data_IF_711691706535
#
_entry.id   IF_711691706535
#
_cell.length_a   1.000
_cell.length_b   1.000
_cell.length_c   1.000
_cell.angle_alpha   90.00
_cell.angle_beta   90.00
_cell.angle_gamma   90.00
#
_symmetry.space_group_name_H-M   'P 1'
#
loop_
_entity.id
_entity.type
_entity.pdbx_description
1 polymer ?
#
# COMPACT_ATOMS: atom_id res chain seq x y z
N UNK A 1 24.48 9.92 19.76
CA UNK A 1 24.02 9.45 21.07
C UNK A 1 24.29 8.87 21.75
N UNK A 2 25.52 7.63 21.47
CA UNK A 2 26.58 6.78 22.06
C UNK A 2 27.27 7.28 23.13
N UNK A 3 27.63 8.01 22.83
CA UNK A 3 29.21 8.78 23.84
C UNK A 3 27.80 9.78 24.96
N UNK A 4 26.41 10.46 24.32
CA UNK A 4 25.88 11.02 25.34
C UNK A 4 25.26 10.00 26.39
N UNK A 5 24.46 8.39 25.88
CA UNK A 5 24.27 7.33 26.91
C UNK A 5 25.62 6.57 27.40
N UNK A 6 27.03 7.11 27.14
CA UNK A 6 28.16 6.00 27.94
C UNK A 6 28.43 4.62 27.34
N UNK A 7 27.48 4.38 26.11
CA UNK A 7 27.60 2.79 25.28
C UNK A 7 28.36 2.88 24.05
N UNK A 8 29.17 1.73 23.66
CA UNK A 8 29.33 1.35 22.20
C UNK A 8 28.50 1.16 21.50
N UNK A 9 28.89 2.28 20.38
CA UNK A 9 28.07 2.19 19.17
C UNK A 9 27.94 0.42 18.16
N UNK A 10 26.97 0.32 17.99
CA UNK A 10 27.09 -0.92 16.70
C UNK A 10 26.15 -0.34 15.38
N UNK A 11 26.62 -0.57 14.80
CA UNK A 11 25.93 -0.02 13.74
C UNK A 11 26.37 -0.81 12.65
N UNK A 12 25.41 -1.13 11.79
CA UNK A 12 24.80 -2.61 10.94
C UNK A 12 24.13 -1.92 9.75
N UNK A 13 24.30 -1.73 8.38
CA UNK A 13 23.57 -1.99 7.39
C UNK A 13 22.87 -2.88 6.81
N UNK A 14 23.18 -4.20 7.36
CA UNK A 14 22.81 -5.77 6.47
C UNK A 14 21.41 -5.66 7.06
N UNK A 15 20.75 -6.47 5.59
CA UNK A 15 19.32 -6.24 5.75
C UNK A 15 19.26 -7.98 4.93
N UNK A 16 18.02 -8.45 5.63
CA UNK A 16 17.89 -9.79 4.74
C UNK A 16 17.08 -10.35 3.30
N UNK A 17 16.21 -8.40 3.44
CA UNK A 17 16.10 -8.51 2.00
C UNK A 17 16.76 -7.47 1.80
N UNK A 18 17.34 -7.46 0.35
CA UNK A 18 18.25 -6.33 -0.15
C UNK A 18 17.18 -5.44 -0.47
N UNK A 19 17.78 -4.04 -0.15
CA UNK A 19 16.61 -2.80 -0.93
C UNK A 19 17.26 -2.49 -2.19
N UNK A 20 16.18 -2.33 -3.13
CA UNK A 20 16.93 -1.56 -4.37
C UNK A 20 15.81 -0.02 -4.60
N UNK A 21 16.39 1.11 -4.65
CA UNK A 21 16.02 2.39 -4.62
C UNK A 21 16.08 2.83 -5.64
N UNK A 22 15.03 4.06 -6.51
CA UNK A 22 15.02 4.43 -7.57
C UNK A 22 13.70 5.11 -7.88
N UNK A 23 14.39 6.49 -9.37
CA UNK A 23 13.76 7.84 -8.77
C UNK A 23 12.82 7.68 -10.04
N UNK A 24 11.36 7.73 -10.20
CA UNK A 24 10.98 7.66 -11.40
C UNK A 24 10.84 8.79 -12.20
N UNK A 25 10.93 9.29 -13.08
CA UNK A 25 10.55 10.80 -14.13
C UNK A 25 10.34 10.19 -15.70
N UNK A 26 9.41 10.84 -16.05
CA UNK A 26 9.23 10.95 -17.35
C UNK A 26 8.23 9.69 -18.04
N UNK A 27 7.94 8.62 -16.87
CA UNK A 27 7.98 7.52 -17.44
C UNK A 27 9.10 6.30 -17.83
N UNK A 28 9.75 6.32 -16.64
CA UNK A 28 10.73 5.67 -16.65
C UNK A 28 10.95 5.28 -15.13
N UNK A 29 11.77 4.74 -14.41
CA UNK A 29 12.70 4.40 -13.07
C UNK A 29 13.90 4.09 -13.14
N UNK A 30 14.83 5.31 -12.95
CA UNK A 30 16.27 5.06 -12.65
C UNK A 30 16.78 4.61 -11.41
N UNK A 31 17.22 3.60 -11.26
CA UNK A 31 17.78 2.84 -10.50
C UNK A 31 18.77 3.39 -9.69
N UNK A 32 19.33 3.18 -8.44
CA UNK A 32 20.72 3.57 -8.19
C UNK A 32 22.21 2.72 -8.67
N UNK A 33 21.20 1.68 -9.28
CA UNK A 33 22.80 1.04 -9.44
C UNK A 33 23.08 1.28 -11.03
N UNK A 34 22.00 2.56 -11.63
CA UNK A 34 22.61 2.84 -13.12
C UNK A 34 21.10 2.73 -13.54
N UNK A 35 20.74 1.52 -13.70
CA UNK A 35 19.61 0.63 -15.08
C UNK A 35 18.41 1.29 -13.95
N UNK A 36 17.86 1.41 -15.23
CA UNK A 36 16.24 1.93 -15.81
C UNK A 36 15.68 1.00 -16.62
N UNK A 37 14.33 1.47 -16.38
CA UNK A 37 13.16 0.58 -16.98
C UNK A 37 12.20 1.59 -17.04
N UNK A 38 10.72 0.76 -18.02
CA UNK A 38 9.85 1.80 -18.47
C UNK A 38 8.62 1.08 -17.87
N UNK A 39 7.92 2.80 -17.27
CA UNK A 39 6.30 2.55 -16.81
C UNK A 39 5.32 2.86 -17.44
N UNK A 40 4.74 1.77 -18.57
CA UNK A 40 3.22 2.21 -19.20
C UNK A 40 2.50 3.26 -18.40
N UNK A 41 2.70 4.76 -18.46
CA UNK A 41 2.10 5.86 -17.93
C UNK A 41 0.64 5.43 -18.43
N UNK A 42 -0.31 5.59 -17.31
CA UNK A 42 -1.88 5.75 -17.14
C UNK A 42 -2.60 6.93 -16.53
N UNK A 43 -3.66 7.55 -16.99
CA UNK A 43 -4.28 8.63 -16.25
C UNK A 43 -4.43 8.54 -15.30
N UNK A 44 -4.31 7.84 -14.34
CA UNK A 44 -4.21 7.44 -12.51
C UNK A 44 -2.62 8.15 -12.49
N UNK A 45 -1.88 8.45 -13.02
CA UNK A 45 -0.37 8.95 -12.91
C UNK A 45 0.58 8.27 -12.08
N UNK A 46 1.86 8.73 -11.91
CA UNK A 46 2.80 7.84 -11.25
C UNK A 46 2.65 7.12 -10.07
N UNK A 47 2.48 7.41 -9.13
CA UNK A 47 2.45 6.50 -8.03
C UNK A 47 1.09 5.83 -8.52
N UNK A 48 0.51 5.43 -8.77
CA UNK A 48 -0.50 4.20 -8.96
C UNK A 48 -0.06 3.39 -10.39
N UNK A 49 0.98 3.90 -11.12
CA UNK A 49 1.19 2.95 -12.21
C UNK A 49 2.39 2.47 -11.91
N UNK A 50 3.16 3.41 -10.91
CA UNK A 50 4.17 2.12 -10.50
C UNK A 50 3.80 0.98 -9.31
N UNK A 51 3.37 1.33 -8.82
CA UNK A 51 2.17 0.41 -7.77
C UNK A 51 1.55 -0.92 -8.41
N UNK A 52 0.48 -0.44 -9.30
CA UNK A 52 -0.12 -1.37 -10.37
C UNK A 52 0.76 -2.29 -11.07
N UNK A 53 2.22 -1.95 -11.21
CA UNK A 53 3.01 -3.03 -12.17
C UNK A 53 3.52 -3.81 -10.62
N UNK A 54 4.02 -3.49 -9.99
CA UNK A 54 4.31 -4.85 -8.83
C UNK A 54 3.36 -5.97 -8.43
N UNK A 55 1.59 -5.26 -8.45
CA UNK A 55 0.77 -6.10 -8.33
C UNK A 55 0.94 -7.10 -9.35
N UNK A 56 1.09 -6.16 -10.72
CA UNK A 56 0.66 -7.02 -12.53
C UNK A 56 1.96 -8.16 -12.12
N UNK A 57 3.26 -7.99 -11.58
CA UNK A 57 3.92 -9.01 -11.38
C UNK A 57 4.15 -10.15 -9.80
N UNK A 58 2.36 -9.89 -9.58
CA UNK A 58 2.38 -11.05 -8.38
C UNK A 58 3.08 -9.96 -6.87
N UNK A 59 3.18 -8.99 -6.58
CA UNK A 59 3.61 -8.05 -5.53
C UNK A 59 2.64 -7.89 -5.26
N UNK A 60 2.88 -6.87 -3.80
CA UNK A 60 1.98 -5.79 -3.25
C UNK A 60 2.77 -4.78 -3.28
N UNK A 61 2.10 -3.25 -3.10
CA UNK A 61 2.29 -2.30 -3.08
C UNK A 61 2.14 -1.27 -2.04
N UNK A 62 2.58 -0.55 -1.66
CA UNK A 62 2.27 0.29 -0.80
C UNK A 62 2.58 1.66 -0.95
N UNK A 63 1.57 2.75 -1.18
CA UNK A 63 1.90 4.03 -1.97
C UNK A 63 1.97 5.51 -0.57
N UNK A 64 2.64 5.98 -0.56
CA UNK A 64 2.81 7.21 0.49
C UNK A 64 1.75 8.15 -0.35
N UNK A 65 0.88 8.87 0.75
CA UNK A 65 0.17 10.15 0.17
C UNK A 65 0.47 11.28 1.34
N UNK A 66 0.87 12.49 0.93
CA UNK A 66 1.13 13.55 1.81
C UNK A 66 -0.41 13.59 2.95
N UNK A 67 -1.46 13.55 2.56
CA UNK A 67 -2.62 13.94 3.11
C UNK A 67 -3.57 12.64 3.26
N UNK A 68 -4.57 13.06 4.24
CA UNK A 68 -5.90 11.80 3.93
C UNK A 68 -6.79 11.56 2.88
N UNK A 69 -6.86 12.88 2.74
CA UNK A 69 -7.78 12.79 1.32
C UNK A 69 -7.22 12.36 0.25
N UNK A 70 -5.93 12.56 0.48
CA UNK A 70 -4.96 11.94 -1.25
C UNK A 70 -4.58 10.56 -1.20
N UNK A 71 -4.34 9.67 0.24
CA UNK A 71 -4.70 8.55 0.61
C UNK A 71 -5.91 7.76 -0.08
N UNK A 72 -6.96 8.55 0.39
CA UNK A 72 -7.82 8.05 -0.32
C UNK A 72 -7.99 7.82 -1.87
N UNK A 73 -7.82 9.00 -1.86
CA UNK A 73 -7.70 9.35 -3.67
C UNK A 73 -6.83 8.59 -4.67
N UNK A 74 -5.97 8.49 -4.16
CA UNK A 74 -5.01 7.40 -4.81
C UNK A 74 -5.53 5.86 -4.81
N UNK A 75 -5.62 5.09 -3.74
CA UNK A 75 -6.59 4.00 -3.41
C UNK A 75 -7.64 4.00 -4.36
N UNK A 76 -8.57 5.04 -4.51
CA UNK A 76 -9.88 5.24 -5.39
C UNK A 76 -9.37 4.76 -7.21
N UNK A 77 -8.40 5.64 -7.42
CA UNK A 77 -7.64 5.42 -9.08
C UNK A 77 -6.60 4.35 -8.68
N UNK A 78 -6.42 3.66 -7.83
CA UNK A 78 -5.60 2.22 -8.12
C UNK A 78 -6.63 1.14 -8.05
N UNK A 79 -7.45 1.29 -7.44
CA UNK A 79 -8.76 0.21 -7.85
C UNK A 79 -9.08 -0.15 -8.85
N UNK A 80 -9.41 1.12 -10.33
CA UNK A 80 -9.84 0.96 -11.60
C UNK A 80 -9.06 -0.32 -12.19
N UNK A 81 -7.62 0.17 -11.69
CA UNK A 81 -6.67 -0.81 -12.79
C UNK A 81 -6.03 -2.28 -11.87
N UNK A 82 -6.18 -2.23 -10.45
CA UNK A 82 -5.60 -3.64 -9.87
C UNK A 82 -6.88 -4.77 -9.67
N UNK A 83 -8.23 -4.20 -10.08
CA UNK A 83 -9.71 -4.95 -10.15
C UNK A 83 -9.81 -5.54 -11.21
N UNK A 84 -8.84 -5.57 -12.21
CA UNK A 84 -8.50 -6.23 -13.10
C UNK A 84 -7.22 -7.32 -13.35
N UNK A 85 -6.64 -7.05 -12.74
CA UNK A 85 -5.31 -8.52 -12.02
C UNK A 85 -5.87 -9.37 -11.58
N UNK A 86 -6.66 -8.87 -10.43
CA UNK A 86 -7.49 -9.85 -9.70
C UNK A 86 -8.66 -11.26 -9.79
N UNK A 87 -8.00 -12.83 -10.06
CA UNK A 87 -8.89 -13.57 -10.27
C UNK A 87 -10.29 -14.03 -9.44
N UNK A 88 -10.98 -14.27 -10.18
CA UNK A 88 -12.52 -14.44 -9.41
C UNK A 88 -12.22 -14.95 -7.95
N UNK A 89 -11.23 -16.13 -7.71
CA UNK A 89 -11.24 -16.20 -6.36
C UNK A 89 -10.94 -15.60 -5.10
N UNK A 90 -10.21 -14.28 -5.60
CA UNK A 90 -9.61 -13.59 -4.71
C UNK A 90 -10.54 -12.27 -4.84
N UNK A 91 -11.42 -12.21 -5.82
CA UNK A 91 -12.86 -11.04 -5.65
C UNK A 91 -14.04 -11.61 -4.63
N UNK A 92 -13.72 -12.93 -4.80
CA UNK A 92 -14.71 -13.66 -3.40
C UNK A 92 -14.27 -13.13 -2.29
N UNK A 93 -13.02 -13.83 -1.89
CA UNK A 93 -12.41 -13.14 -0.46
C UNK A 93 -12.64 -11.75 -0.40
N UNK A 94 -12.67 -10.91 -0.79
CA UNK A 94 -12.23 -9.47 -0.76
C UNK A 94 -13.72 -8.68 -0.36
N UNK A 95 -14.70 -9.56 -0.93
CA UNK A 95 -16.23 -9.52 -0.98
C UNK A 95 -16.76 -9.73 0.53
N UNK A 96 -15.99 -10.74 0.81
CA UNK A 96 -15.97 -11.21 2.54
C UNK A 96 -15.36 -10.05 3.63
N UNK A 97 -14.35 -9.82 3.08
CA UNK A 97 -13.73 -8.83 3.57
C UNK A 97 -14.15 -7.34 4.00
N UNK A 98 -14.85 -7.22 2.64
CA UNK A 98 -15.78 -5.79 2.66
C UNK A 98 -17.17 -6.10 3.60
N UNK A 99 -17.52 -7.10 3.90
CA UNK A 99 -18.76 -6.96 4.30
C UNK A 99 -18.50 -7.23 5.92
N UNK A 100 -17.26 -7.76 6.30
CA UNK A 100 -16.50 -7.96 7.70
C UNK A 100 -16.54 -6.32 8.07
N UNK A 101 -15.87 -5.55 7.52
CA UNK A 101 -15.92 -4.30 7.46
C UNK A 101 -16.94 -3.43 7.77
N UNK A 102 -18.27 -3.72 6.94
CA UNK A 102 -19.23 -2.92 7.13
C UNK A 102 -20.27 -3.64 8.36
N UNK A 103 -19.77 -4.91 8.43
CA UNK A 103 -20.89 -5.39 9.81
C UNK A 103 -19.99 -4.91 11.35
N UNK A 104 -18.46 -4.79 10.92
CA UNK A 104 -18.23 -4.53 12.39
C UNK A 104 -17.57 -2.69 13.15
N UNK A 105 -18.43 -2.19 11.93
CA UNK A 105 -17.84 -0.49 11.83
C UNK A 105 -19.39 -0.13 11.33
N UNK A 106 -19.48 1.35 12.20
CA UNK A 106 -20.56 2.20 11.72
C UNK A 106 -20.12 2.87 10.44
N UNK A 107 -21.43 2.60 9.78
CA UNK A 107 -21.88 2.85 7.96
C UNK A 107 -21.72 4.20 7.51
N UNK A 108 -20.31 4.87 8.11
CA UNK A 108 -20.32 6.13 7.36
C UNK A 108 -19.73 6.19 6.21
N UNK A 109 -19.30 7.57 5.65
CA UNK A 109 -18.99 7.48 4.36
C UNK A 109 -18.12 6.73 4.10
N UNK A 110 -17.16 6.97 5.00
CA UNK A 110 -15.32 6.68 5.14
C UNK A 110 -15.68 5.48 4.70
N UNK A 111 -15.93 4.38 5.99
CA UNK A 111 -16.32 3.05 6.08
C UNK A 111 -16.99 2.11 4.56
N UNK A 112 -17.89 2.73 4.25
CA UNK A 112 -18.26 2.72 2.86
C UNK A 112 -17.67 2.66 1.66
N UNK A 113 -17.31 4.12 1.67
CA UNK A 113 -15.77 4.33 0.89
C UNK A 113 -14.67 2.78 0.66
N UNK A 114 -14.40 2.48 1.94
CA UNK A 114 -13.37 1.94 2.13
C UNK A 114 -13.79 0.35 1.66
N UNK A 115 -14.85 -0.11 2.38
CA UNK A 115 -15.75 -1.16 1.96
C UNK A 115 -15.51 -1.33 0.34
N UNK A 116 -15.82 -0.69 -0.33
CA UNK A 116 -15.99 -0.75 -1.49
C UNK A 116 -14.87 -0.87 -2.28
N UNK A 117 -13.74 -0.36 -1.87
CA UNK A 117 -12.39 -0.12 -2.64
C UNK A 117 -11.83 -1.23 -2.32
N UNK A 118 -11.70 -2.45 -1.09
CA UNK A 118 -11.29 -3.65 -0.73
C UNK A 118 -11.98 -4.38 -1.51
N UNK A 119 -13.48 -4.64 -2.06
CA UNK A 119 -13.44 -5.44 -3.20
C UNK A 119 -12.75 -5.51 -4.07
N UNK A 120 -11.80 -4.14 -4.66
CA UNK A 120 -11.64 -4.11 -5.81
C UNK A 120 -10.03 -4.47 -5.31
N UNK A 121 -9.46 -5.14 -4.40
CA UNK A 121 -8.02 -5.49 -3.86
C UNK A 121 -7.39 -4.36 -3.32
N UNK A 122 -7.96 -3.07 -3.18
CA UNK A 122 -6.67 -1.94 -2.91
C UNK A 122 -7.85 -1.37 -1.37
N UNK A 123 -6.79 -0.81 -0.54
CA UNK A 123 -7.56 -0.15 0.59
C UNK A 123 -6.90 1.80 0.74
N UNK A 124 -7.44 2.59 1.53
CA UNK A 124 -6.50 3.18 1.87
C UNK A 124 -6.39 3.39 3.39
N UNK A 125 -5.12 3.64 4.46
CA UNK A 125 -4.79 3.44 5.86
C UNK A 125 -4.26 4.97 6.09
N UNK A 126 -5.35 5.24 7.52
CA UNK A 126 -5.09 6.29 7.83
C UNK A 126 -5.86 6.93 9.47
N UNK A 127 -5.22 7.67 10.26
CA UNK A 127 -5.61 8.18 11.53
C UNK A 127 -6.85 8.50 11.29
N UNK A 128 -7.87 8.73 10.63
CA UNK A 128 -9.23 9.14 10.26
C UNK A 128 -9.74 7.83 9.93
N UNK A 129 -9.31 6.61 10.01
CA UNK A 129 -9.74 5.39 9.97
C UNK A 129 -10.44 4.81 11.52
N UNK A 130 -11.42 4.06 12.19
CA UNK A 130 -11.37 3.61 13.11
C UNK A 130 -10.37 2.37 13.60
N UNK A 131 -10.30 1.79 14.65
CA UNK A 131 -9.22 0.93 14.79
C UNK A 131 -9.35 -0.34 14.51
N UNK A 132 -10.38 -0.82 14.19
CA UNK A 132 -11.14 -2.14 13.88
C UNK A 132 -10.90 -2.27 12.00
N UNK A 133 -10.93 -0.93 11.61
CA UNK A 133 -10.77 -1.00 10.34
C UNK A 133 -9.39 -1.11 9.82
N UNK A 134 -8.67 -0.18 10.13
CA UNK A 134 -7.00 -0.19 10.21
C UNK A 134 -6.21 -1.95 10.60
N UNK A 135 -6.71 -2.41 11.42
CA UNK A 135 -6.03 -3.93 11.58
C UNK A 135 -6.91 -4.65 10.90
N UNK A 136 -8.17 -4.80 10.64
CA UNK A 136 -8.86 -5.49 8.76
C UNK A 136 -7.96 -5.24 7.92
N UNK A 137 -7.26 -3.93 7.15
CA UNK A 137 -6.52 -3.71 6.34
C UNK A 137 -5.14 -3.92 6.26
N UNK A 138 -4.32 -3.48 7.45
CA UNK A 138 -3.06 -4.34 7.90
C UNK A 138 -3.09 -6.07 8.24
N UNK A 139 -4.59 -6.67 8.00
CA UNK A 139 -4.10 -8.31 8.83
C UNK A 139 -4.43 -8.73 6.87
N UNK A 140 -5.46 -8.26 6.44
CA UNK A 140 -5.47 -9.12 4.62
C UNK A 140 -4.70 -8.95 4.36
N UNK A 141 -4.00 -7.35 4.12
CA UNK A 141 -2.89 -7.28 3.24
C UNK A 141 -1.67 -7.99 3.75
N UNK A 142 -1.40 -8.10 4.65
CA UNK A 142 -0.14 -9.26 5.66
C UNK A 142 -0.67 -10.75 4.93
N UNK A 143 -1.72 -10.83 4.34
CA UNK A 143 -2.01 -12.08 4.06
C UNK A 143 -2.40 -12.50 2.37
N UNK A 144 -1.86 -11.13 1.93
CA UNK A 144 -2.08 -11.00 0.39
C UNK A 144 -2.94 -10.70 -0.41
N UNK A 145 -4.04 -10.43 0.63
CA UNK A 145 -5.87 -10.72 0.00
C UNK A 145 -5.62 -9.00 -0.58
N UNK A 146 -5.49 -8.17 0.16
CA UNK A 146 -5.65 -7.04 -0.16
C UNK A 146 -4.13 -6.47 -1.04
N UNK A 147 -4.08 -5.69 -2.39
CA UNK A 147 -2.57 -6.11 -3.08
C UNK A 147 -2.27 -4.83 -3.33
N UNK A 148 -3.17 -3.82 -2.92
CA UNK A 148 -2.54 -2.09 -2.71
C UNK A 148 -3.31 -1.51 -1.44
N UNK A 149 -1.78 -0.83 -0.81
CA UNK A 149 -2.62 0.33 0.02
C UNK A 149 -1.88 1.81 -0.49
N UNK A 150 -2.51 2.43 -0.21
CA UNK A 150 -2.28 4.04 0.00
C UNK A 150 -2.74 4.80 0.96
N UNK A 151 -1.59 5.27 1.96
CA UNK A 151 -1.40 5.52 3.41
C UNK A 151 -0.44 6.94 3.07
N UNK A 152 -1.10 7.41 4.53
CA UNK A 152 -0.34 8.16 5.38
C UNK A 152 1.33 7.81 5.64
N UNK A 153 2.02 8.64 5.31
CA UNK A 153 3.49 8.25 6.38
C UNK A 153 3.54 7.72 7.77
N UNK A 154 2.72 8.15 8.62
CA UNK A 154 2.37 7.41 9.92
C UNK A 154 2.34 5.82 10.42
N UNK A 155 2.40 5.17 8.86
CA UNK A 155 2.44 3.72 8.85
C UNK A 155 3.72 3.59 8.90
N UNK A 156 4.34 3.82 8.45
CA UNK A 156 5.71 3.40 8.18
C UNK A 156 6.44 3.33 9.50
N UNK A 157 6.38 4.17 10.31
CA UNK A 157 6.26 3.98 11.65
C UNK A 157 5.97 3.45 12.46
N UNK A 158 4.79 2.65 12.26
CA UNK A 158 3.76 2.19 12.96
C UNK A 158 3.47 0.33 12.95
N UNK A 159 3.75 0.00 11.95
CA UNK A 159 3.52 -1.25 11.55
C UNK A 159 4.24 -2.48 10.62
N UNK A 160 4.27 -3.65 10.89
CA UNK A 160 5.23 -4.76 10.42
C UNK A 160 4.63 -5.23 9.11
N UNK A 161 4.45 -3.83 7.79
CA UNK A 161 3.72 -4.64 6.44
C UNK A 161 5.03 -4.50 5.63
N UNK A 162 5.31 -5.71 5.22
CA UNK A 162 6.31 -5.50 4.33
C UNK A 162 5.82 -5.67 3.15
N UNK A 163 5.94 -5.11 1.80
CA UNK A 163 5.41 -5.23 0.42
C UNK A 163 6.81 -5.36 -0.31
N UNK A 164 6.63 -6.12 -1.44
CA UNK A 164 7.68 -5.90 -2.36
C UNK A 164 7.76 -5.30 -3.76
#
# INVERSE_FOLDING_TARGET
MSEWLGCSLVENDWRPVPLSEGVYDGGSVTMHDGKFFEVEPTLRGPPVDLGAESVKDGGQSLLFAETRARSASLAAKAADIISRYLKNSEKNELENVSKKILKANEHTQLVKTLAELVKKGVAFHHAGLNQNCRETIETEFRKGTIKLISSTPTLAAGVNLPAR
#
